data_IF_747323981667
#
_entry.id   IF_747323981667
#
_cell.length_a   1.000
_cell.length_b   1.000
_cell.length_c   1.000
_cell.angle_alpha   90.00
_cell.angle_beta   90.00
_cell.angle_gamma   90.00
#
_symmetry.space_group_name_H-M   'P 1'
#
loop_
_entity.id
_entity.type
_entity.pdbx_description
1 polymer ?
#
# COMPACT_ATOMS: atom_id res chain seq x y z
N UNK A 1 30.85 29.56 -22.37
CA UNK A 1 29.99 28.97 -21.51
C UNK A 1 29.78 27.64 -21.54
N UNK A 2 30.39 26.90 -20.49
CA UNK A 2 30.19 25.48 -20.39
C UNK A 2 29.01 25.24 -19.75
N UNK A 3 28.42 24.30 -20.21
CA UNK A 3 27.12 23.53 -19.14
C UNK A 3 27.61 22.55 -18.70
N UNK A 4 27.75 22.06 -16.92
CA UNK A 4 28.10 21.50 -16.42
C UNK A 4 27.31 20.64 -16.46
N UNK A 5 27.74 19.23 -16.38
CA UNK A 5 26.85 17.92 -16.81
C UNK A 5 27.41 17.29 -15.47
N UNK A 6 26.43 16.87 -14.41
CA UNK A 6 26.76 16.25 -13.17
C UNK A 6 27.28 14.73 -13.49
N UNK A 7 28.43 14.44 -12.89
CA UNK A 7 28.94 13.00 -13.29
C UNK A 7 27.18 12.16 -12.63
N UNK A 8 27.28 11.05 -13.10
CA UNK A 8 26.38 9.79 -12.76
C UNK A 8 27.12 8.69 -12.87
N UNK A 9 27.66 7.94 -12.09
CA UNK A 9 28.24 6.91 -11.89
C UNK A 9 28.37 6.13 -10.07
N UNK A 10 27.46 5.68 -9.89
CA UNK A 10 27.98 4.92 -8.16
C UNK A 10 27.29 3.65 -8.54
N UNK A 11 27.97 2.65 -8.47
CA UNK A 11 27.79 1.21 -8.61
C UNK A 11 27.72 1.59 -7.11
N UNK A 12 26.64 0.41 -6.53
CA UNK A 12 26.11 0.20 -5.13
C UNK A 12 26.74 -1.79 -4.84
N UNK A 13 27.47 -1.56 -4.70
CA UNK A 13 28.10 -3.56 -4.45
C UNK A 13 26.72 -4.40 -3.78
N UNK A 14 25.64 -3.45 -2.71
CA UNK A 14 24.78 -4.00 -2.19
C UNK A 14 23.41 -4.23 -3.28
N UNK A 15 23.72 -4.02 -4.41
CA UNK A 15 22.41 -3.50 -4.92
C UNK A 15 21.48 -5.12 -5.58
N UNK A 16 22.72 -5.84 -5.64
CA UNK A 16 22.14 -7.28 -5.43
C UNK A 16 21.37 -7.86 -4.63
N UNK A 17 21.39 -7.40 -3.14
CA UNK A 17 20.46 -7.82 -2.16
C UNK A 17 19.63 -7.58 -1.80
N UNK A 18 19.25 -6.17 -2.52
CA UNK A 18 17.66 -5.45 -2.69
C UNK A 18 16.82 -5.90 -3.46
N UNK A 19 17.34 -5.66 -5.06
CA UNK A 19 16.88 -6.00 -6.50
C UNK A 19 16.67 -7.52 -6.85
N UNK A 20 15.67 -8.23 -7.30
CA UNK A 20 15.68 -9.67 -7.77
C UNK A 20 15.51 -9.10 -9.37
N UNK A 21 16.47 -10.10 -9.79
CA UNK A 21 16.68 -10.15 -11.39
C UNK A 21 15.74 -11.12 -11.77
N UNK A 22 14.97 -11.80 -11.53
CA UNK A 22 14.17 -13.01 -12.20
C UNK A 22 12.85 -12.19 -12.46
N UNK A 23 13.12 -11.54 -13.60
CA UNK A 23 11.25 -11.18 -14.15
C UNK A 23 10.99 -11.58 -15.72
N UNK A 24 9.98 -12.42 -15.65
CA UNK A 24 9.61 -13.49 -16.87
C UNK A 24 9.23 -12.43 -17.76
N UNK A 25 9.53 -12.01 -18.64
CA UNK A 25 8.75 -11.01 -19.52
C UNK A 25 7.40 -11.37 -20.61
N UNK A 26 5.97 -10.95 -20.67
CA UNK A 26 5.23 -11.60 -21.65
C UNK A 26 5.73 -10.99 -22.65
N UNK A 27 4.64 -12.22 -23.87
CA UNK A 27 5.00 -12.68 -24.91
C UNK A 27 4.08 -10.70 -26.18
N UNK A 28 3.85 -10.62 -25.03
CA UNK A 28 2.74 -9.27 -25.71
C UNK A 28 3.01 -7.95 -24.64
N UNK A 29 2.78 -7.18 -25.37
CA UNK A 29 3.12 -5.58 -24.49
C UNK A 29 2.51 -5.63 -22.55
N UNK A 30 2.58 -4.64 -22.29
CA UNK A 30 2.28 -4.70 -20.72
C UNK A 30 0.99 -4.00 -20.83
N UNK A 31 0.12 -4.10 -20.71
CA UNK A 31 -1.20 -3.49 -20.21
C UNK A 31 -1.42 -3.27 -18.62
N UNK A 32 -0.60 -2.24 -18.49
CA UNK A 32 -0.96 -1.42 -17.25
C UNK A 32 -1.90 -0.61 -16.58
N UNK A 33 -2.76 -1.26 -15.70
CA UNK A 33 -3.82 -0.16 -15.31
C UNK A 33 -3.57 0.09 -13.96
N UNK A 34 -3.77 1.96 -13.77
CA UNK A 34 -3.64 2.52 -12.41
C UNK A 34 -3.63 2.15 -11.46
N UNK A 35 -5.26 1.27 -11.44
CA UNK A 35 -5.70 0.80 -10.21
C UNK A 35 -4.81 -0.29 -9.41
N UNK A 36 -4.23 -0.99 -9.99
CA UNK A 36 -3.15 -1.78 -9.44
C UNK A 36 -2.24 -1.16 -8.38
N UNK A 37 -1.99 0.44 -8.67
CA UNK A 37 -1.12 0.78 -7.90
C UNK A 37 -1.57 1.56 -6.71
N UNK A 38 -3.09 1.60 -6.73
CA UNK A 38 -3.78 2.24 -6.03
C UNK A 38 -4.16 1.31 -4.78
N UNK A 39 -4.14 0.45 -5.03
CA UNK A 39 -4.75 -0.90 -3.92
C UNK A 39 -3.72 -0.92 -2.88
N UNK A 40 -3.26 -0.05 -1.92
CA UNK A 40 -2.00 0.52 -1.11
C UNK A 40 -2.34 -0.75 0.24
N UNK A 41 -3.44 -1.50 0.08
CA UNK A 41 -4.10 -2.19 1.11
C UNK A 41 -3.43 -3.38 1.47
N UNK A 42 -2.18 -3.91 0.36
CA UNK A 42 -1.87 -5.18 0.73
C UNK A 42 -0.46 -5.09 1.26
N UNK A 43 0.41 -3.80 1.01
CA UNK A 43 1.88 -3.75 1.86
C UNK A 43 1.45 -2.74 2.33
N UNK A 44 2.00 -2.90 4.29
CA UNK A 44 2.31 -2.09 5.40
C UNK A 44 2.68 -0.33 4.50
N UNK A 45 2.14 0.39 4.93
CA UNK A 45 2.70 1.98 4.82
C UNK A 45 4.07 2.34 5.68
N UNK A 46 3.98 1.40 6.77
CA UNK A 46 5.21 1.66 7.59
C UNK A 46 6.15 0.35 7.36
N UNK A 47 7.61 0.88 6.84
CA UNK A 47 8.83 -0.24 6.92
C UNK A 47 9.41 0.01 8.52
N UNK A 48 9.90 -1.18 8.84
CA UNK A 48 10.52 -1.62 10.03
C UNK A 48 12.29 -0.61 9.67
N UNK A 49 12.71 -0.05 10.93
CA UNK A 49 14.14 0.37 10.88
C UNK A 49 14.95 -0.15 11.69
N UNK A 50 16.08 0.39 11.99
CA UNK A 50 17.26 -0.85 12.45
C UNK A 50 17.07 -0.68 14.46
N UNK A 51 16.08 -0.11 14.58
CA UNK A 51 15.62 0.34 16.28
C UNK A 51 14.50 -0.68 16.34
N UNK A 52 13.81 -0.95 15.70
CA UNK A 52 12.40 -1.71 15.75
C UNK A 52 13.33 -3.23 15.23
N UNK A 53 14.53 -3.90 14.65
CA UNK A 53 14.65 -5.04 14.30
C UNK A 53 15.62 -5.53 15.66
N UNK A 54 16.32 -4.99 16.14
CA UNK A 54 17.00 -4.88 17.57
C UNK A 54 15.65 -5.00 18.69
N UNK A 55 14.92 -4.45 18.59
CA UNK A 55 13.42 -4.32 19.72
C UNK A 55 12.77 -5.97 19.15
N UNK A 56 12.29 -6.37 18.31
CA UNK A 56 12.13 -7.46 17.87
C UNK A 56 13.19 -8.84 18.34
N UNK A 57 14.72 -8.42 18.08
CA UNK A 57 15.46 -9.73 18.57
C UNK A 57 15.23 -9.45 20.08
N UNK A 58 14.98 -9.08 20.76
CA UNK A 58 14.74 -8.79 21.93
C UNK A 58 13.57 -9.39 22.93
N UNK A 59 12.83 -9.92 22.06
CA UNK A 59 10.90 -10.01 22.39
C UNK A 59 12.07 -11.59 22.67
N UNK A 60 10.86 -12.47 23.41
CA UNK A 60 10.56 -13.87 23.65
C UNK A 60 10.53 -14.71 22.40
N UNK A 61 11.11 -16.03 21.85
CA UNK A 61 11.00 -15.91 20.45
C UNK A 61 9.36 -16.48 20.24
N UNK A 62 8.60 -17.01 21.45
CA UNK A 62 7.20 -17.37 21.55
C UNK A 62 6.68 -16.02 20.75
N UNK A 63 7.16 -14.86 20.84
CA UNK A 63 6.07 -13.52 21.12
C UNK A 63 7.10 -12.66 19.91
N UNK A 64 7.77 -13.41 18.80
CA UNK A 64 8.69 -12.81 17.88
C UNK A 64 7.74 -13.01 16.59
N UNK A 65 7.51 -12.24 16.27
CA UNK A 65 6.04 -11.18 14.83
C UNK A 65 6.86 -11.67 13.67
N UNK A 66 6.64 -12.04 12.83
CA UNK A 66 7.57 -12.13 11.33
C UNK A 66 7.07 -10.49 10.91
N UNK A 67 8.11 -9.57 10.19
CA UNK A 67 8.27 -8.08 10.00
C UNK A 67 7.12 -8.11 9.64
N UNK A 68 6.45 -8.23 8.40
CA UNK A 68 5.23 -8.02 8.05
C UNK A 68 4.27 -7.64 9.04
N UNK A 69 4.17 -8.81 9.74
CA UNK A 69 2.75 -8.83 10.84
C UNK A 69 2.93 -7.46 11.99
N UNK A 70 4.72 -7.20 12.39
CA UNK A 70 4.83 -6.22 13.15
C UNK A 70 4.61 -4.49 12.23
N UNK A 71 5.13 -4.74 11.22
CA UNK A 71 4.41 -3.49 9.95
C UNK A 71 3.16 -3.13 10.08
N UNK A 72 2.33 -3.95 10.11
CA UNK A 72 0.72 -4.47 10.21
C UNK A 72 0.33 -3.69 11.00
N UNK A 73 0.55 -3.48 12.23
CA UNK A 73 0.44 -4.06 13.61
C UNK A 73 0.77 -2.47 13.83
N UNK A 74 1.93 -1.38 13.18
CA UNK A 74 2.79 -0.14 13.83
C UNK A 74 2.09 0.58 13.01
N UNK A 75 1.77 0.40 11.57
CA UNK A 75 0.60 1.12 10.57
C UNK A 75 -1.05 1.34 11.38
N UNK A 76 -1.28 0.09 11.80
CA UNK A 76 -2.66 0.28 12.80
C UNK A 76 -2.40 1.50 13.60
N UNK A 77 -1.52 0.77 14.66
CA UNK A 77 -1.82 2.36 15.57
C UNK A 77 -1.19 3.35 15.69
N UNK A 78 -0.74 3.84 14.28
CA UNK A 78 -0.46 5.15 14.19
C UNK A 78 -1.72 5.79 13.42
N UNK A 79 -2.47 5.36 12.57
CA UNK A 79 -3.89 5.13 11.73
C UNK A 79 -5.07 5.44 13.19
N UNK A 80 -5.32 4.32 14.38
CA UNK A 80 -6.13 4.76 14.91
C UNK A 80 -5.67 5.52 16.12
N UNK A 81 -4.65 6.85 16.30
CA UNK A 81 -4.68 7.59 16.83
C UNK A 81 -5.92 8.57 16.02
N UNK A 82 -6.33 8.49 15.03
CA UNK A 82 -6.60 9.47 14.18
C UNK A 82 -8.28 8.98 14.75
N UNK A 83 -8.71 7.69 14.60
CA UNK A 83 -9.82 7.03 14.91
C UNK A 83 -9.98 5.55 15.21
N UNK A 84 -10.62 5.84 15.99
CA UNK A 84 -11.25 4.20 17.11
C UNK A 84 -10.39 3.14 16.62
N UNK A 85 -9.28 3.06 18.36
CA UNK A 85 -8.89 1.47 17.42
C UNK A 85 -9.27 -0.09 17.61
N UNK A 86 -10.38 -0.13 16.36
CA UNK A 86 -11.22 -1.56 16.70
C UNK A 86 -10.54 -2.56 15.80
N UNK A 87 -9.71 -2.42 15.30
CA UNK A 87 -8.91 -4.21 14.25
C UNK A 87 -7.28 -4.23 14.61
N UNK A 88 -7.46 -3.91 15.96
CA UNK A 88 -5.98 -4.90 16.49
C UNK A 88 -5.98 -6.09 16.88
N UNK A 89 -7.06 -6.96 15.94
CA UNK A 89 -7.07 -8.45 16.31
C UNK A 89 -6.14 -9.80 15.76
N UNK A 90 -5.12 -8.76 15.29
CA UNK A 90 -4.02 -9.63 14.29
C UNK A 90 -2.68 -10.54 15.64
N UNK A 91 -2.74 -9.95 16.54
CA UNK A 91 -1.34 -10.38 17.81
C UNK A 91 -2.50 -10.86 19.35
N UNK A 92 -1.86 -11.44 20.01
CA UNK A 92 -2.49 -11.78 21.00
C UNK A 92 -2.23 -10.42 21.81
N UNK A 93 -2.81 -10.67 23.10
CA UNK A 93 -3.02 -9.02 23.85
C UNK A 93 -2.25 -8.95 24.53
N UNK A 94 -1.19 -9.75 24.57
CA UNK A 94 -0.11 -9.54 25.56
C UNK A 94 0.86 -9.06 24.67
N UNK A 95 1.35 -9.70 23.45
CA UNK A 95 2.13 -9.05 22.52
C UNK A 95 1.91 -7.11 22.35
N UNK A 96 0.41 -7.35 21.68
CA UNK A 96 0.00 -5.97 21.68
C UNK A 96 0.15 -4.78 22.71
N UNK A 97 0.02 -5.46 23.74
CA UNK A 97 0.61 -4.32 25.23
C UNK A 97 2.20 -4.15 24.51
N UNK A 98 2.96 -4.81 24.65
CA UNK A 98 4.30 -4.56 24.69
C UNK A 98 4.83 -3.84 23.50
N UNK A 99 4.06 -4.19 22.25
CA UNK A 99 4.34 -2.96 20.86
C UNK A 99 3.64 -1.94 20.86
N UNK A 100 2.49 -1.61 22.06
CA UNK A 100 2.11 -0.65 22.09
C UNK A 100 2.53 0.22 23.42
N UNK A 101 3.32 -0.14 23.91
CA UNK A 101 4.37 0.37 25.08
C UNK A 101 6.14 0.65 24.14
N UNK A 102 6.16 0.18 23.16
CA UNK A 102 7.46 0.32 22.48
C UNK A 102 6.68 1.67 20.94
N UNK A 103 5.48 1.34 20.53
CA UNK A 103 5.34 2.42 19.96
C UNK A 103 4.91 3.94 20.47
N UNK A 104 4.79 3.89 21.51
CA UNK A 104 4.37 4.65 22.68
C UNK A 104 5.49 5.79 22.82
N UNK A 105 6.80 4.82 23.14
CA UNK A 105 8.15 5.51 23.61
C UNK A 105 8.61 6.15 22.52
N UNK A 106 8.58 4.94 21.23
CA UNK A 106 9.37 5.85 19.56
C UNK A 106 8.57 7.16 19.20
N UNK A 107 6.95 7.50 19.24
CA UNK A 107 6.54 8.49 18.84
C UNK A 107 6.82 9.70 20.02
N UNK A 108 6.80 9.35 21.33
CA UNK A 108 7.52 10.77 22.70
C UNK A 108 8.85 10.99 21.74
N UNK A 109 9.16 10.06 21.51
CA UNK A 109 10.79 10.65 20.53
C UNK A 109 10.95 11.26 19.71
N UNK A 110 9.86 11.22 18.83
CA UNK A 110 10.23 11.73 17.46
C UNK A 110 9.24 13.46 17.43
N UNK A 111 8.45 13.37 18.68
CA UNK A 111 7.62 14.26 18.97
C UNK A 111 6.36 14.73 18.07
N UNK A 112 5.80 13.47 17.27
CA UNK A 112 5.05 13.60 16.40
C UNK A 112 4.63 12.31 15.66
N UNK A 113 3.95 12.36 14.45
CA UNK A 113 3.99 10.83 13.51
C UNK A 113 5.25 9.97 13.55
N UNK A 114 5.21 9.23 13.42
CA UNK A 114 6.57 7.93 13.09
C UNK A 114 6.54 7.92 11.90
N UNK A 115 5.56 7.93 10.78
CA UNK A 115 5.69 7.95 9.73
C UNK A 115 6.12 9.54 8.53
N UNK A 116 7.25 9.10 8.07
CA UNK A 116 7.43 10.66 6.98
C UNK A 116 6.20 10.62 6.29
N UNK A 117 5.89 12.15 6.14
CA UNK A 117 4.81 12.60 5.03
C UNK A 117 5.23 13.87 4.13
N UNK A 118 5.03 14.05 3.19
CA UNK A 118 5.60 15.15 2.34
C UNK A 118 4.66 16.21 3.14
N UNK A 119 5.70 17.72 3.44
CA UNK A 119 4.69 18.39 3.61
C UNK A 119 4.12 18.98 2.92
N UNK A 120 2.94 19.56 3.17
CA UNK A 120 1.45 19.89 1.94
C UNK A 120 1.03 21.35 2.81
N UNK A 121 0.64 22.44 1.99
CA UNK A 121 0.02 23.09 2.41
C UNK A 121 -1.28 23.11 3.31
N UNK A 122 -1.21 24.23 4.42
CA UNK A 122 -2.39 23.94 5.59
C UNK A 122 -3.15 24.58 4.92
N UNK A 123 -4.55 24.36 5.42
CA UNK A 123 -6.04 24.69 4.23
C UNK A 123 -6.45 26.02 5.30
N UNK A 124 -5.45 26.90 5.98
CA UNK A 124 -5.55 28.19 6.28
C UNK A 124 -4.97 29.19 5.70
N UNK A 125 -4.53 28.66 4.31
CA UNK A 125 -4.66 29.95 3.44
C UNK A 125 -2.99 30.80 3.51
N UNK A 126 -2.52 30.24 4.53
CA UNK A 126 -0.85 30.84 4.59
C UNK A 126 -0.02 29.90 4.21
N UNK A 127 0.71 30.95 3.02
CA UNK A 127 2.01 30.38 2.08
C UNK A 127 2.83 30.59 3.37
N UNK A 128 3.34 29.87 4.11
CA UNK A 128 4.85 29.59 4.36
C UNK A 128 5.73 29.68 2.98
N UNK A 129 7.06 30.34 2.92
CA UNK A 129 8.06 30.60 2.15
C UNK A 129 8.95 29.55 2.97
N UNK A 130 8.65 28.28 2.59
CA UNK A 130 9.03 27.02 3.46
C UNK A 130 9.56 26.28 1.72
N UNK A 131 10.73 26.48 1.37
CA UNK A 131 11.12 25.04 0.41
C UNK A 131 10.58 24.18 0.19
N UNK A 132 10.19 23.16 1.22
CA UNK A 132 9.96 21.85 1.73
C UNK A 132 8.21 21.65 1.25
N UNK A 133 7.61 23.33 1.13
CA UNK A 133 6.16 22.35 1.00
C UNK A 133 6.27 22.37 -0.05
N UNK A 134 5.60 21.25 -0.68
CA UNK A 134 5.32 20.01 -2.05
C UNK A 134 3.28 20.22 -1.94
N UNK A 135 3.42 19.50 -3.18
CA UNK A 135 2.23 19.75 -3.84
C UNK A 135 0.85 20.46 -3.62
N UNK A 136 0.81 21.85 -4.07
CA UNK A 136 0.32 22.88 -3.32
C UNK A 136 -1.02 22.75 -4.14
N UNK A 137 -2.44 22.93 -3.62
CA UNK A 137 -3.83 23.00 -4.35
C UNK A 137 -3.99 24.48 -4.38
N UNK A 138 -3.66 24.52 -5.89
CA UNK A 138 -4.29 25.64 -6.37
C UNK A 138 -5.15 25.39 -6.84
N UNK A 139 -6.46 25.83 -6.73
CA UNK A 139 -7.56 26.13 -7.03
C UNK A 139 -7.93 26.42 -8.11
N UNK A 140 -7.91 25.32 -9.24
CA UNK A 140 -8.03 25.74 -10.72
C UNK A 140 -9.30 25.71 -10.16
N UNK A 141 -9.84 27.42 -10.54
CA UNK A 141 -10.94 28.23 -10.28
C UNK A 141 -11.71 26.73 -11.40
N UNK A 142 -13.02 25.98 -10.43
CA UNK A 142 -13.68 25.32 -10.71
C UNK A 142 -14.88 26.01 -11.92
N UNK A 143 -14.52 26.06 -13.11
CA UNK A 143 -15.69 26.45 -13.78
C UNK A 143 -16.75 25.29 -13.84
N UNK A 144 -18.03 26.35 -13.13
CA UNK A 144 -18.92 26.08 -13.03
C UNK A 144 -20.07 25.62 -14.88
N UNK A 145 -19.90 24.47 -14.93
CA UNK A 145 -20.22 24.25 -16.36
C UNK A 145 -21.56 24.66 -16.42
N UNK A 146 -21.77 25.47 -17.97
CA UNK A 146 -23.31 25.61 -18.27
C UNK A 146 -23.96 24.52 -18.03
N UNK A 147 -25.13 24.61 -17.35
CA UNK A 147 -26.15 23.86 -16.69
C UNK A 147 -26.25 22.58 -18.22
N UNK A 148 -25.93 21.34 -17.36
CA UNK A 148 -26.06 20.19 -18.21
C UNK A 148 -26.94 19.68 -17.74
N UNK A 149 -27.82 19.52 -19.13
CA UNK A 149 -29.37 18.95 -18.90
C UNK A 149 -29.29 17.65 -18.09
N UNK A 150 -30.00 17.13 -17.56
CA UNK A 150 -29.88 15.26 -17.61
C UNK A 150 -30.88 14.88 -18.49
N UNK A 151 -30.10 14.56 -19.22
CA UNK A 151 -30.24 13.83 -20.54
C UNK A 151 -31.25 12.12 -20.21
N UNK A 152 -32.22 11.96 -20.55
CA UNK A 152 -32.59 10.37 -20.61
C UNK A 152 -31.71 9.35 -21.10
N UNK A 153 -30.97 9.66 -22.41
CA UNK A 153 -30.43 8.78 -23.05
C UNK A 153 -28.55 8.70 -21.93
N UNK A 154 -28.36 9.88 -21.58
CA UNK A 154 -27.39 9.78 -20.56
C UNK A 154 -27.51 8.75 -19.61
N UNK A 155 -28.65 8.54 -18.51
CA UNK A 155 -29.11 7.80 -17.61
C UNK A 155 -29.20 6.46 -18.18
N UNK A 156 -30.38 5.84 -19.52
CA UNK A 156 -29.89 4.90 -20.06
C UNK A 156 -28.57 4.30 -20.28
N UNK A 157 -27.86 5.11 -20.99
CA UNK A 157 -26.50 4.87 -20.99
C UNK A 157 -25.68 4.19 -19.57
N UNK A 158 -25.99 4.73 -18.70
CA UNK A 158 -25.16 4.58 -17.26
C UNK A 158 -26.02 2.85 -16.80
N UNK A 159 -27.16 2.94 -16.91
CA UNK A 159 -27.36 1.57 -16.91
C UNK A 159 -26.97 0.70 -17.71
N UNK A 160 -26.90 0.60 -19.15
CA UNK A 160 -26.35 -0.47 -19.83
C UNK A 160 -24.73 -0.36 -19.18
N UNK A 161 -24.07 0.46 -18.76
CA UNK A 161 -22.58 0.14 -18.75
C UNK A 161 -22.52 -0.90 -17.01
N UNK A 162 -23.52 -0.34 -16.55
CA UNK A 162 -23.98 -0.70 -15.10
C UNK A 162 -23.90 -2.18 -15.25
N UNK A 163 -24.61 -2.71 -16.27
CA UNK A 163 -25.31 -3.98 -16.23
C UNK A 163 -23.88 -5.06 -16.86
N UNK A 164 -23.55 -4.18 -17.80
CA UNK A 164 -22.02 -4.67 -18.89
C UNK A 164 -21.02 -5.02 -17.78
N UNK A 165 -20.64 -3.66 -16.47
CA UNK A 165 -19.89 -4.09 -15.59
C UNK A 165 -19.78 -5.78 -14.35
N UNK A 166 -20.92 -5.76 -14.54
CA UNK A 166 -22.08 -6.65 -13.23
C UNK A 166 -21.89 -8.07 -14.03
N UNK A 167 -21.90 -8.04 -15.39
CA UNK A 167 -21.50 -9.15 -16.44
C UNK A 167 -20.05 -9.17 -16.46
N UNK A 168 -19.47 -8.53 -16.76
CA UNK A 168 -17.30 -8.64 -16.87
C UNK A 168 -17.50 -9.36 -15.42
N UNK A 169 -18.09 -8.39 -14.14
CA UNK A 169 -17.60 -9.16 -12.77
C UNK A 169 -17.80 -10.20 -12.64
N UNK A 170 -19.12 -11.04 -12.97
CA UNK A 170 -19.61 -12.32 -12.85
C UNK A 170 -18.50 -13.52 -13.87
N UNK A 171 -18.44 -13.10 -15.31
CA UNK A 171 -17.20 -13.65 -16.04
C UNK A 171 -15.77 -14.02 -15.18
N UNK A 172 -15.44 -12.86 -14.29
CA UNK A 172 -13.75 -12.55 -13.54
C UNK A 172 -14.00 -13.67 -12.52
N UNK A 173 -15.54 -13.59 -11.82
CA UNK A 173 -15.49 -14.25 -10.53
C UNK A 173 -15.27 -16.65 -11.26
N UNK A 174 -16.34 -16.58 -12.67
CA UNK A 174 -15.94 -17.66 -13.02
C UNK A 174 -14.72 -18.14 -13.46
N UNK A 175 -13.79 -17.30 -14.20
CA UNK A 175 -12.63 -17.59 -13.78
C UNK A 175 -11.63 -17.53 -13.03
N UNK A 176 -11.93 -16.44 -11.57
CA UNK A 176 -10.96 -16.93 -10.34
C UNK A 176 -11.44 -17.96 -9.72
N UNK A 177 -12.88 -18.74 -9.66
CA UNK A 177 -12.88 -19.69 -9.22
C UNK A 177 -12.15 -21.41 -10.20
N UNK A 178 -12.08 -21.07 -11.47
CA UNK A 178 -11.46 -22.24 -12.50
C UNK A 178 -10.31 -22.14 -12.13
N UNK A 179 -10.16 -21.29 -12.03
CA UNK A 179 -7.90 -21.62 -11.49
C UNK A 179 -7.76 -21.73 -10.30
N UNK A 180 -8.59 -21.25 -9.05
CA UNK A 180 -8.77 -22.29 -8.10
C UNK A 180 -8.86 -23.73 -7.82
N UNK A 181 -10.18 -24.32 -8.64
CA UNK A 181 -10.34 -25.83 -8.95
C UNK A 181 -8.80 -26.54 -9.69
N UNK A 182 -8.29 -25.74 -10.46
CA UNK A 182 -7.12 -26.22 -11.09
C UNK A 182 -6.18 -25.99 -10.29
N UNK A 183 -5.88 -25.25 -9.56
CA UNK A 183 -4.70 -26.01 -8.73
C UNK A 183 -5.16 -26.62 -7.51
N UNK A 184 -6.42 -26.57 -6.68
CA UNK A 184 -6.54 -27.62 -6.09
C UNK A 184 -6.37 -29.02 -6.97
N UNK A 185 -6.77 -29.47 -7.71
CA UNK A 185 -6.50 -30.36 -8.60
C UNK A 185 -4.76 -30.35 -8.82
N UNK A 186 -4.38 -29.82 -8.93
CA UNK A 186 -2.78 -30.14 -9.10
C UNK A 186 -2.43 -30.57 -7.77
N UNK A 187 -2.70 -29.53 -6.30
CA UNK A 187 -2.38 -30.28 -5.30
C UNK A 187 -2.74 -31.26 -4.95
N UNK A 188 -4.39 -32.09 -5.10
CA UNK A 188 -4.48 -33.02 -4.98
C UNK A 188 -3.61 -34.33 -6.03
N UNK A 189 -3.13 -34.34 -6.89
CA UNK A 189 -2.42 -34.88 -7.47
C UNK A 189 -0.90 -35.25 -7.09
N UNK A 190 -0.30 -34.04 -6.42
CA UNK A 190 0.49 -33.70 -5.71
C UNK A 190 0.26 -34.71 -4.62
N UNK A 191 -0.08 -34.88 -4.13
CA UNK A 191 -0.39 -35.34 -2.64
C UNK A 191 -0.47 -37.22 -3.07
N UNK A 192 -1.33 -37.32 -4.11
CA UNK A 192 -1.80 -38.55 -4.51
C UNK A 192 -0.26 -39.55 -4.94
N UNK A 193 0.51 -38.47 -5.12
CA UNK A 193 1.63 -39.00 -5.91
C UNK A 193 2.67 -39.14 -4.52
N UNK A 194 3.08 -38.04 -3.63
CA UNK A 194 3.81 -38.20 -2.69
C UNK A 194 3.43 -39.25 -1.75
N UNK A 195 2.18 -39.87 -2.20
CA UNK A 195 1.76 -41.28 -0.68
C UNK A 195 1.71 -42.41 -1.53
N UNK A 196 2.25 -42.62 -3.09
CA UNK A 196 2.19 -43.72 -3.79
C UNK A 196 3.89 -44.39 -3.59
#
# INVERSE_FOLDING_TARGET
LIIPTPQSQVSYKQSGMFYTTERQLPKQYIHFQVIDILDDSEVPDYDMDSDDEEFLKSLPKDDQLEPESFERVMEQLEKATGNQASLIKFVSESVLQVLYDYWLKKRKKVAGEILYRVLTEKRDGSSPNNPYVAFRRRTEKMQTRKNRKNDESSYEKMFKLKRDLENVARILDCVADREKYKRNILDVNRSVFETR
#
